data_IF_547684161388
#
_entry.id   IF_547684161388
#
_cell.length_a   1.000
_cell.length_b   1.000
_cell.length_c   1.000
_cell.angle_alpha   90.00
_cell.angle_beta   90.00
_cell.angle_gamma   90.00
#
_symmetry.space_group_name_H-M   'P 1'
#
loop_
_entity.id
_entity.type
_entity.pdbx_description
1 polymer ?
#
# COMPACT_ATOMS: atom_id res chain seq x y z
N UNK A 1 27.26 -4.18 -65.59
CA UNK A 1 25.90 -3.16 -65.41
C UNK A 1 25.18 -3.99 -64.85
N UNK A 2 24.68 -5.37 -64.97
CA UNK A 2 23.41 -5.85 -64.69
C UNK A 2 23.90 -6.32 -62.96
N UNK A 3 24.69 -6.85 -62.54
CA UNK A 3 25.13 -7.22 -60.86
C UNK A 3 25.20 -6.22 -60.31
N UNK A 4 25.07 -4.78 -60.70
CA UNK A 4 25.10 -3.67 -59.76
C UNK A 4 23.81 -3.37 -59.94
N UNK A 5 23.11 -3.05 -60.80
CA UNK A 5 21.55 -3.19 -60.87
C UNK A 5 21.05 -4.41 -59.88
N UNK A 6 21.36 -5.15 -59.62
CA UNK A 6 20.88 -6.17 -58.67
C UNK A 6 21.17 -5.78 -57.02
N UNK A 7 22.75 -5.46 -57.11
CA UNK A 7 22.65 -5.48 -55.45
C UNK A 7 21.98 -4.06 -55.16
N UNK A 8 22.09 -2.73 -56.13
CA UNK A 8 21.06 -1.90 -55.80
C UNK A 8 19.43 -2.20 -55.55
N UNK A 9 19.01 -2.90 -56.23
CA UNK A 9 17.56 -3.77 -56.08
C UNK A 9 17.65 -4.36 -54.82
N UNK A 10 18.69 -4.97 -54.36
CA UNK A 10 18.36 -5.96 -53.03
C UNK A 10 18.58 -4.92 -51.67
N UNK A 11 19.18 -3.98 -52.01
CA UNK A 11 19.32 -3.00 -50.91
C UNK A 11 18.33 -2.23 -50.71
N UNK A 12 17.75 -1.49 -51.92
CA UNK A 12 16.21 -1.15 -51.73
C UNK A 12 15.43 -1.94 -51.10
N UNK A 13 15.20 -3.27 -51.79
CA UNK A 13 14.24 -4.06 -51.14
C UNK A 13 14.78 -3.91 -49.54
N UNK A 14 15.63 -4.21 -48.80
CA UNK A 14 15.96 -4.72 -47.74
C UNK A 14 15.82 -3.26 -46.91
N UNK A 15 16.00 -1.88 -47.30
CA UNK A 15 15.63 -0.79 -46.57
C UNK A 15 13.66 -0.21 -46.74
N UNK A 16 13.31 -1.09 -47.65
CA UNK A 16 11.80 -0.87 -47.69
C UNK A 16 11.13 -1.75 -46.79
N UNK A 17 12.00 -2.79 -46.94
CA UNK A 17 11.48 -3.90 -45.81
C UNK A 17 11.26 -3.63 -44.06
N UNK A 18 12.91 -2.75 -44.03
CA UNK A 18 13.37 -2.37 -42.65
C UNK A 18 12.02 -0.79 -42.26
N UNK A 19 11.74 -0.11 -42.97
CA UNK A 19 10.75 0.95 -42.75
C UNK A 19 9.21 0.66 -42.80
N UNK A 20 8.45 -0.38 -43.69
CA UNK A 20 7.47 -1.13 -43.44
C UNK A 20 7.56 -2.57 -42.22
N UNK A 21 7.89 -2.46 -41.28
CA UNK A 21 7.25 -3.06 -39.95
C UNK A 21 6.03 -2.41 -39.83
N UNK A 22 4.89 -3.31 -40.35
CA UNK A 22 3.51 -2.37 -39.87
C UNK A 22 3.58 -2.34 -38.52
N UNK A 23 3.73 -0.88 -38.33
CA UNK A 23 3.36 -0.03 -37.23
C UNK A 23 1.64 -0.47 -36.98
N UNK A 24 1.63 -1.23 -36.24
CA UNK A 24 0.27 -2.19 -35.98
C UNK A 24 -0.12 -0.75 -35.48
N UNK A 25 -1.39 0.01 -36.29
CA UNK A 25 -1.88 1.01 -35.77
C UNK A 25 -2.39 0.35 -34.18
N UNK A 26 -1.98 0.40 -33.36
CA UNK A 26 -2.68 0.30 -32.04
C UNK A 26 -3.37 1.42 -31.79
N UNK A 27 -4.73 1.15 -32.23
CA UNK A 27 -5.41 2.64 -31.52
C UNK A 27 -5.64 2.08 -30.34
N UNK A 28 -4.46 2.76 -29.08
CA UNK A 28 -5.38 2.89 -28.23
C UNK A 28 -6.08 3.98 -27.87
N UNK A 29 -7.30 3.89 -28.12
CA UNK A 29 -8.17 4.95 -27.37
C UNK A 29 -8.07 5.50 -26.19
N UNK A 30 -7.40 6.09 -25.60
CA UNK A 30 -6.98 6.88 -24.48
C UNK A 30 -7.83 7.20 -23.40
N UNK A 31 -8.22 6.08 -22.86
CA UNK A 31 -9.59 5.97 -22.03
C UNK A 31 -8.77 6.54 -20.78
N UNK A 32 -9.81 8.02 -20.60
CA UNK A 32 -8.95 9.14 -19.46
C UNK A 32 -9.55 7.72 -18.12
N UNK A 33 -8.72 7.76 -17.52
CA UNK A 33 -8.62 7.17 -15.94
C UNK A 33 -10.21 6.72 -15.07
N UNK A 34 -10.66 8.38 -14.98
CA UNK A 34 -11.94 8.13 -14.34
C UNK A 34 -13.11 7.10 -15.43
N UNK A 35 -13.12 7.37 -16.53
CA UNK A 35 -13.58 6.92 -16.93
C UNK A 35 -13.55 5.05 -17.71
N UNK A 36 -12.92 4.46 -16.97
CA UNK A 36 -12.18 3.17 -16.72
C UNK A 36 -13.21 2.11 -15.84
N UNK A 37 -13.57 1.31 -16.79
CA UNK A 37 -14.88 0.50 -15.69
C UNK A 37 -13.97 -0.46 -14.67
N UNK A 38 -12.98 -0.66 -14.48
CA UNK A 38 -12.24 -1.43 -13.40
C UNK A 38 -11.93 -0.36 -12.40
N UNK A 39 -11.95 1.18 -12.44
CA UNK A 39 -11.73 2.47 -11.98
C UNK A 39 -12.77 1.96 -10.64
N UNK A 40 -12.09 2.21 -9.35
CA UNK A 40 -13.31 2.24 -8.08
C UNK A 40 -14.01 3.49 -8.13
N UNK A 41 -15.50 4.25 -8.09
CA UNK A 41 -16.17 4.48 -7.81
C UNK A 41 -15.91 5.61 -6.80
N UNK A 42 -15.20 5.17 -5.88
CA UNK A 42 -14.85 6.37 -5.04
C UNK A 42 -13.72 7.28 -5.43
N UNK A 43 -12.59 6.64 -6.78
CA UNK A 43 -11.47 7.85 -7.18
C UNK A 43 -12.31 8.14 -7.91
N UNK A 44 -12.83 7.58 -8.98
CA UNK A 44 -13.69 8.48 -10.00
C UNK A 44 -13.95 9.88 -9.31
N UNK A 45 -14.99 9.77 -8.31
CA UNK A 45 -15.49 10.84 -7.84
C UNK A 45 -14.49 12.16 -7.56
N UNK A 46 -13.31 11.47 -6.75
CA UNK A 46 -12.05 12.35 -6.44
C UNK A 46 -11.55 12.86 -7.86
N UNK A 47 -11.55 12.34 -8.89
CA UNK A 47 -11.00 12.45 -10.20
C UNK A 47 -12.15 13.55 -11.11
N UNK A 48 -12.92 13.29 -10.68
CA UNK A 48 -13.79 14.51 -11.31
C UNK A 48 -14.04 15.62 -10.78
N UNK A 49 -13.84 15.57 -8.82
CA UNK A 49 -13.57 16.61 -8.76
C UNK A 49 -12.56 17.61 -8.19
N UNK A 50 -11.35 17.28 -8.66
CA UNK A 50 -9.94 17.93 -8.48
C UNK A 50 -9.04 16.84 -9.15
N UNK A 51 -9.31 16.43 -9.91
CA UNK A 51 -8.81 15.33 -11.11
C UNK A 51 -7.65 16.64 -12.06
N UNK A 52 -8.26 17.15 -12.26
CA UNK A 52 -7.53 18.59 -13.25
C UNK A 52 -7.20 19.80 -12.83
N UNK A 53 -6.96 19.50 -11.03
CA UNK A 53 -6.34 20.50 -10.40
C UNK A 53 -4.46 20.24 -11.04
N UNK A 54 -4.01 21.48 -10.82
CA UNK A 54 -2.87 21.42 -10.01
C UNK A 54 -2.09 20.66 -9.43
N UNK A 55 -1.25 19.59 -9.60
CA UNK A 55 -0.15 19.23 -8.47
C UNK A 55 0.91 19.67 -8.24
N UNK A 56 0.84 20.51 -6.96
CA UNK A 56 1.69 21.19 -6.62
C UNK A 56 3.25 20.67 -5.66
N UNK A 57 2.65 19.19 -5.66
CA UNK A 57 3.92 18.34 -4.98
C UNK A 57 3.92 16.76 -5.10
N UNK A 58 4.62 16.11 -5.19
CA UNK A 58 4.90 14.85 -5.00
C UNK A 58 5.66 13.93 -3.98
N UNK A 59 5.18 13.39 -3.28
CA UNK A 59 6.19 12.58 -2.17
C UNK A 59 6.19 11.31 -2.38
N UNK A 60 7.29 10.28 -2.28
CA UNK A 60 7.08 8.53 -2.04
C UNK A 60 6.87 8.91 -0.49
N UNK A 61 5.69 7.82 -0.27
CA UNK A 61 5.13 7.38 1.29
C UNK A 61 5.87 5.44 1.70
N UNK A 62 6.13 5.60 2.68
CA UNK A 62 6.54 4.01 2.72
C UNK A 62 6.03 3.83 4.26
N UNK A 63 5.03 3.23 4.51
CA UNK A 63 4.77 2.17 6.11
C UNK A 63 5.04 0.69 5.78
N UNK A 64 5.81 -0.03 7.08
CA UNK A 64 6.58 -1.03 7.16
C UNK A 64 5.12 -1.71 6.79
N UNK A 65 4.80 -3.39 6.52
CA UNK A 65 4.09 -4.21 6.44
C UNK A 65 4.09 -4.60 8.11
N UNK A 66 2.90 -4.79 8.19
CA UNK A 66 2.09 -5.24 9.80
C UNK A 66 3.39 -6.70 10.35
N UNK A 67 3.72 -6.30 11.14
CA UNK A 67 5.06 -7.52 12.02
C UNK A 67 4.42 -8.71 12.15
N UNK A 68 2.80 -8.37 12.29
CA UNK A 68 2.01 -9.96 12.44
C UNK A 68 2.06 -10.54 11.52
N UNK A 69 1.67 -10.15 9.92
CA UNK A 69 1.81 -10.69 8.69
C UNK A 69 3.38 -11.23 8.75
N UNK A 70 4.05 -10.59 8.65
CA UNK A 70 5.64 -11.03 8.74
C UNK A 70 5.85 -12.25 9.78
N UNK A 71 5.46 -12.29 10.59
CA UNK A 71 5.44 -13.23 11.91
C UNK A 71 4.86 -14.44 10.96
N UNK A 72 3.76 -14.32 10.73
CA UNK A 72 3.03 -15.36 10.16
C UNK A 72 3.73 -16.00 8.69
N UNK A 73 3.77 -15.12 7.95
CA UNK A 73 5.15 -15.80 6.93
C UNK A 73 6.32 -16.33 7.64
N UNK A 74 6.84 -15.90 8.25
CA UNK A 74 8.03 -16.33 9.24
C UNK A 74 7.57 -17.72 9.14
N UNK A 75 6.94 -18.24 10.06
CA UNK A 75 6.00 -19.17 10.12
C UNK A 75 5.40 -20.01 9.40
N UNK A 76 4.97 -19.60 8.77
CA UNK A 76 4.73 -20.76 7.30
C UNK A 76 6.03 -20.85 6.00
N UNK A 77 7.55 -20.45 6.53
CA UNK A 77 8.23 -20.53 5.75
C UNK A 77 9.39 -21.38 6.68
N UNK A 78 9.03 -21.61 7.56
CA UNK A 78 9.94 -22.63 8.52
C UNK A 78 11.36 -21.03 8.96
N UNK A 79 11.23 -20.10 9.05
CA UNK A 79 11.92 -18.55 9.15
C UNK A 79 12.87 -18.69 7.54
N UNK A 80 12.64 -19.23 6.79
CA UNK A 80 13.37 -18.75 5.24
C UNK A 80 12.91 -17.49 4.81
N UNK A 81 11.64 -17.28 5.16
CA UNK A 81 11.23 -15.80 4.94
C UNK A 81 12.24 -14.51 5.59
N UNK A 82 12.36 -14.86 7.07
CA UNK A 82 13.62 -13.83 7.39
C UNK A 82 14.79 -13.84 6.50
N UNK A 83 14.98 -15.39 7.07
CA UNK A 83 16.69 -15.51 5.92
C UNK A 83 17.31 -15.18 4.67
N UNK A 84 15.53 -15.05 3.81
CA UNK A 84 15.70 -14.45 2.72
C UNK A 84 15.77 -13.03 2.43
N UNK A 85 15.05 -12.39 3.28
CA UNK A 85 14.89 -10.61 3.52
C UNK A 85 16.22 -10.32 3.93
N UNK A 86 16.63 -10.55 4.85
CA UNK A 86 18.33 -10.70 5.29
C UNK A 86 19.41 -10.49 3.95
N UNK A 87 19.32 -12.21 3.46
CA UNK A 87 19.92 -12.22 2.40
C UNK A 87 19.93 -10.95 1.23
N UNK A 88 18.42 -10.67 0.75
CA UNK A 88 18.53 -9.54 -0.29
C UNK A 88 18.75 -7.88 0.39
N UNK A 89 19.19 -7.66 1.10
CA UNK A 89 19.63 -6.81 2.00
C UNK A 89 18.51 -6.25 2.52
N UNK A 90 17.21 -6.20 3.08
CA UNK A 90 16.06 -5.79 3.02
C UNK A 90 16.08 -5.88 4.70
N UNK A 91 16.10 -4.67 5.42
CA UNK A 91 15.87 -4.34 6.85
C UNK A 91 14.57 -4.15 6.88
N UNK A 92 13.18 -4.29 6.45
CA UNK A 92 12.15 -4.00 6.50
C UNK A 92 11.32 -4.30 4.72
N UNK A 93 10.47 -5.00 5.13
CA UNK A 93 9.04 -4.91 3.93
C UNK A 93 8.47 -3.64 4.18
N UNK A 94 8.02 -2.93 2.84
CA UNK A 94 7.31 -1.93 3.29
C UNK A 94 6.06 -1.86 2.20
N UNK A 95 5.05 -0.93 2.46
CA UNK A 95 4.02 -0.37 0.91
C UNK A 95 4.40 0.62 0.67
N UNK A 96 4.45 0.96 -0.40
CA UNK A 96 4.60 2.46 -0.61
C UNK A 96 3.26 3.36 -1.61
N UNK A 97 3.18 4.33 -1.46
CA UNK A 97 2.00 5.01 -1.78
C UNK A 97 2.62 6.35 -2.05
N UNK A 98 1.96 7.06 -3.22
CA UNK A 98 2.29 8.86 -3.55
C UNK A 98 1.49 9.36 -2.18
N UNK A 99 1.90 10.60 -1.84
CA UNK A 99 1.12 11.60 -1.08
C UNK A 99 1.64 13.05 -2.49
N UNK A 100 -0.08 13.31 -2.83
CA UNK A 100 -0.08 14.22 -3.65
C UNK A 100 -0.89 15.57 -3.29
N UNK A 101 0.40 16.73 -3.36
CA UNK A 101 -0.58 17.99 -2.97
C UNK A 101 -0.89 18.45 -4.29
N UNK A 102 -2.60 18.51 -4.11
CA UNK A 102 -3.46 19.67 -5.25
C UNK A 102 -3.42 21.08 -5.04
N UNK A 103 -3.34 21.79 -5.89
CA UNK A 103 -3.76 23.14 -5.67
C UNK A 103 -5.89 23.05 -5.70
N UNK A 104 -6.00 23.80 -4.72
CA UNK A 104 -7.34 24.06 -4.47
C UNK A 104 -7.80 24.91 -5.64
N UNK A 105 -8.95 24.74 -6.02
CA UNK A 105 -9.58 26.10 -6.50
C UNK A 105 -9.91 27.19 -5.55
N UNK A 106 -9.39 28.36 -5.45
CA UNK A 106 -10.08 29.32 -4.88
C UNK A 106 -11.54 29.60 -5.22
N UNK A 107 -12.38 28.76 -4.47
CA UNK A 107 -13.71 29.42 -4.43
C UNK A 107 -13.56 30.59 -3.50
N UNK A 108 -13.21 31.58 -4.58
CA UNK A 108 -13.04 32.85 -4.46
C UNK A 108 -14.28 33.28 -3.44
N UNK A 109 -14.77 33.25 -2.24
CA UNK A 109 -15.75 34.03 -1.45
C UNK A 109 -15.00 35.16 -1.53
N UNK A 110 -15.56 36.19 -1.73
CA UNK A 110 -15.55 37.54 -2.38
C UNK A 110 -15.46 38.54 -0.86
N UNK A 111 -16.00 37.78 -0.28
CA UNK A 111 -15.84 38.13 1.25
C UNK A 111 -14.45 38.07 1.90
N UNK A 112 -13.62 37.01 1.58
CA UNK A 112 -12.52 36.69 2.08
C UNK A 112 -11.18 37.00 1.39
N UNK A 113 -11.32 37.44 0.19
CA UNK A 113 -10.32 37.92 -0.66
C UNK A 113 -9.98 39.62 0.15
N UNK A 114 -10.85 40.12 0.71
CA UNK A 114 -10.18 41.59 1.21
C UNK A 114 -9.40 41.66 2.47
N UNK A 115 -9.64 40.25 3.07
CA UNK A 115 -8.72 40.52 4.47
C UNK A 115 -7.18 39.48 4.77
N UNK A 116 -7.48 38.87 3.35
CA UNK A 116 -5.84 37.77 3.24
C UNK A 116 -5.05 38.56 2.24
N UNK A 117 -4.86 39.63 2.26
CA UNK A 117 -3.63 40.62 1.23
C UNK A 117 -2.40 40.15 2.24
N UNK A 118 -1.82 39.42 2.89
CA UNK A 118 -0.86 39.62 3.69
C UNK A 118 0.00 38.21 3.51
N UNK A 119 -0.38 37.04 2.76
CA UNK A 119 0.36 35.80 2.76
C UNK A 119 -0.69 35.06 1.57
N UNK A 120 0.51 34.92 0.43
CA UNK A 120 -0.40 34.22 -0.70
C UNK A 120 -0.11 32.69 -0.70
N UNK A 121 -1.43 32.26 0.92
CA UNK A 121 -0.92 31.19 1.09
C UNK A 121 -2.03 30.29 -0.35
N UNK A 122 -1.59 29.60 -1.15
CA UNK A 122 -2.31 28.76 -2.38
C UNK A 122 -2.82 27.90 -1.46
N UNK A 123 -4.26 27.54 -1.24
CA UNK A 123 -4.97 26.69 -0.84
C UNK A 123 -4.58 25.20 -1.37
N UNK A 124 -4.03 24.25 -0.86
CA UNK A 124 -3.76 22.91 -1.05
C UNK A 124 -4.68 21.83 -0.44
N UNK A 125 -4.59 20.77 -0.94
CA UNK A 125 -5.39 19.43 -0.19
C UNK A 125 -4.21 18.34 -0.59
N UNK A 126 -4.15 17.50 0.21
CA UNK A 126 -2.92 16.07 0.02
C UNK A 126 -4.13 15.17 -0.25
N UNK A 127 -3.74 13.92 -1.27
CA UNK A 127 -4.47 12.79 -1.66
C UNK A 127 -3.25 11.42 -1.16
N UNK A 128 -3.55 10.68 -0.86
CA UNK A 128 -2.81 9.42 -0.54
C UNK A 128 -3.35 8.65 -1.77
N UNK A 129 -2.43 8.33 -2.54
CA UNK A 129 -2.65 7.01 -3.94
C UNK A 129 -1.93 6.20 -3.89
N UNK A 130 -2.81 4.86 -3.27
CA UNK A 130 -1.86 3.53 -3.07
C UNK A 130 -2.81 2.61 -3.82
N UNK A 131 -2.11 0.95 -4.24
CA UNK A 131 -2.39 -0.13 -4.86
C UNK A 131 -2.73 -0.91 -3.24
N UNK A 132 -3.86 -1.19 -2.70
CA UNK A 132 -4.06 -2.50 -2.56
C UNK A 132 -4.47 -3.43 -3.38
N UNK A 133 -5.70 -4.23 -2.55
CA UNK A 133 -6.24 -5.19 -4.12
C UNK A 133 -6.93 -4.13 -5.24
N UNK A 134 -7.45 -3.09 -4.97
CA UNK A 134 -7.50 -2.07 -5.80
C UNK A 134 -7.11 -0.85 -5.85
N UNK A 135 -6.95 0.35 -6.75
CA UNK A 135 -6.18 1.73 -6.85
C UNK A 135 -7.25 1.90 -5.74
N UNK A 136 -6.73 2.91 -4.70
CA UNK A 136 -6.90 3.84 -3.88
C UNK A 136 -6.61 5.04 -3.95
N UNK A 137 -7.58 6.59 -3.61
CA UNK A 137 -6.97 7.62 -3.61
C UNK A 137 -8.02 8.51 -2.62
N UNK A 138 -7.12 8.76 -1.32
CA UNK A 138 -7.76 8.64 0.52
C UNK A 138 -7.14 10.09 0.82
N UNK A 139 -7.93 10.99 1.68
CA UNK A 139 -7.18 11.39 2.54
C UNK A 139 -6.36 10.80 3.25
N UNK A 140 -5.31 11.33 3.40
CA UNK A 140 -4.06 10.71 4.48
C UNK A 140 -4.47 10.61 5.72
N UNK A 141 -3.93 9.75 6.54
CA UNK A 141 -4.51 9.82 8.39
C UNK A 141 -3.12 10.58 8.63
N UNK A 142 -3.35 11.35 9.59
CA UNK A 142 -2.08 12.00 10.28
C UNK A 142 -2.11 11.24 11.82
N UNK A 143 -0.86 10.85 12.61
CA UNK A 143 0.47 11.31 11.79
C UNK A 143 1.07 9.75 11.50
N UNK A 144 0.51 9.03 11.35
CA UNK A 144 0.20 7.04 11.27
C UNK A 144 0.68 6.87 9.79
N UNK A 145 0.57 7.67 8.91
CA UNK A 145 1.08 7.80 7.62
C UNK A 145 2.36 8.12 6.78
N UNK A 146 3.30 8.77 7.93
CA UNK A 146 4.34 9.37 7.97
C UNK A 146 5.77 9.22 8.12
N UNK A 147 5.95 8.16 7.89
CA UNK A 147 7.34 7.59 8.85
C UNK A 147 8.32 7.79 7.65
N UNK A 148 8.70 7.58 6.69
CA UNK A 148 9.45 7.34 5.63
C UNK A 148 8.48 8.39 4.18
N UNK A 149 9.29 9.35 3.99
CA UNK A 149 8.90 10.36 3.31
C UNK A 149 10.06 10.58 2.48
N UNK A 150 9.63 10.60 0.95
CA UNK A 150 11.07 11.22 -0.03
C UNK A 150 9.96 12.33 -0.84
N UNK A 151 10.43 13.11 -1.28
CA UNK A 151 10.24 14.08 -2.13
C UNK A 151 10.64 13.11 -3.57
N UNK A 152 9.46 13.46 -4.53
CA UNK A 152 9.56 13.20 -5.93
C UNK A 152 9.56 14.74 -6.48
N UNK A 153 10.54 15.42 -6.93
CA UNK A 153 10.89 15.96 -7.90
C UNK A 153 9.87 16.45 -9.17
N UNK A 154 8.90 17.48 -9.24
CA UNK A 154 8.51 17.59 -10.75
C UNK A 154 9.23 18.50 -11.79
N UNK A 155 8.99 17.47 -13.16
CA UNK A 155 9.68 18.39 -14.49
C UNK A 155 9.13 19.75 -14.34
N UNK A 156 10.53 20.67 -14.12
CA UNK A 156 9.90 22.19 -14.48
C UNK A 156 9.60 22.71 -16.25
N UNK A 157 8.54 23.29 -16.06
CA UNK A 157 7.77 23.87 -16.89
C UNK A 157 6.74 22.62 -17.40
N UNK A 158 6.58 22.03 -17.16
CA UNK A 158 5.30 20.84 -16.98
C UNK A 158 4.28 20.66 -15.91
N UNK A 159 3.28 21.19 -16.78
CA UNK A 159 2.16 21.34 -15.36
C UNK A 159 1.53 19.49 -15.02
N UNK A 160 1.54 18.98 -13.89
CA UNK A 160 1.05 17.62 -13.59
C UNK A 160 -0.54 17.66 -13.19
N UNK A 161 -1.45 17.67 -13.25
CA UNK A 161 -2.84 16.77 -12.77
C UNK A 161 -2.93 15.12 -12.39
N UNK A 162 -3.53 14.94 -11.30
CA UNK A 162 -3.74 13.34 -11.17
C UNK A 162 -4.41 12.84 -12.08
N UNK A 163 -5.38 13.25 -13.44
CA UNK A 163 -5.85 12.51 -14.15
C UNK A 163 -5.20 12.49 -15.12
N UNK A 164 -3.85 13.32 -15.25
CA UNK A 164 -3.06 12.76 -16.31
C UNK A 164 -1.43 12.08 -15.60
N UNK A 165 -1.53 11.80 -14.36
CA UNK A 165 -0.83 10.82 -13.67
C UNK A 165 -0.94 9.82 -13.33
N UNK A 166 -2.75 9.39 -13.45
CA UNK A 166 -3.37 7.95 -13.54
C UNK A 166 -3.83 7.55 -14.70
N UNK A 167 -3.95 8.73 -15.82
CA UNK A 167 -4.44 8.10 -16.85
C UNK A 167 -3.39 7.27 -17.85
N UNK A 168 -2.12 8.40 -17.89
CA UNK A 168 -0.93 7.52 -18.53
C UNK A 168 -0.47 6.58 -17.97
N UNK A 169 -0.34 6.46 -16.78
CA UNK A 169 0.08 5.08 -16.20
C UNK A 169 -0.98 4.20 -16.57
N UNK A 170 -2.12 4.26 -16.49
CA UNK A 170 -3.18 3.08 -16.35
C UNK A 170 -3.31 2.59 -18.29
N UNK A 171 -2.99 3.81 -19.10
CA UNK A 171 -2.93 3.52 -20.25
C UNK A 171 -2.18 2.16 -20.29
N UNK A 172 -0.58 2.20 -19.93
CA UNK A 172 0.97 2.02 -20.38
C UNK A 172 0.62 0.55 -19.44
N UNK A 173 0.66 0.98 -18.24
CA UNK A 173 0.65 -0.58 -17.54
C UNK A 173 -0.54 -1.30 -17.41
N UNK A 174 -0.27 -2.81 -18.39
CA UNK A 174 -1.24 -3.73 -18.26
C UNK A 174 -2.25 -4.25 -17.29
N UNK A 175 -1.14 -4.17 -15.96
CA UNK A 175 -1.47 -4.53 -14.57
C UNK A 175 -1.87 -3.49 -13.90
N UNK A 176 -2.28 -2.22 -14.72
CA UNK A 176 -2.68 -1.14 -13.45
C UNK A 176 -3.62 -1.33 -12.66
N UNK A 177 -4.65 -2.00 -13.30
CA UNK A 177 -6.08 -2.28 -12.35
C UNK A 177 -6.16 -3.59 -12.02
N UNK A 178 -5.19 -4.46 -12.06
CA UNK A 178 -5.36 -6.22 -11.77
C UNK A 178 -4.12 -5.58 -10.52
N UNK A 179 -4.33 -6.98 -9.37
CA UNK A 179 -4.39 -7.68 -8.46
C UNK A 179 -3.26 -8.54 -8.45
N UNK A 180 -1.79 -8.77 -8.00
CA UNK A 180 -0.89 -10.10 -7.45
C UNK A 180 0.00 -9.72 -6.91
N UNK A 181 -0.27 -9.49 -5.65
CA UNK A 181 1.08 -9.87 -4.20
C UNK A 181 2.37 -10.61 -4.67
N UNK A 182 2.09 -11.45 -5.50
CA UNK A 182 2.91 -12.73 -4.93
C UNK A 182 4.16 -12.68 -5.99
N UNK A 183 3.22 -12.39 -7.50
CA UNK A 183 4.45 -11.99 -8.67
C UNK A 183 5.09 -11.03 -9.20
N UNK A 184 4.29 -9.67 -8.53
CA UNK A 184 4.58 -8.60 -9.09
C UNK A 184 4.57 -7.57 -7.67
N UNK A 185 4.86 -7.50 -7.10
CA UNK A 185 5.17 -6.73 -5.50
C UNK A 185 4.32 -5.45 -5.68
N UNK A 186 2.43 -5.61 -6.30
CA UNK A 186 2.39 -4.90 -7.06
C UNK A 186 1.66 -3.49 -6.18
N UNK A 187 1.73 -3.31 -4.94
CA UNK A 187 1.86 -1.95 -4.25
C UNK A 187 2.99 -0.94 -4.91
N UNK A 188 4.28 -1.44 -4.62
CA UNK A 188 5.89 -0.82 -5.05
C UNK A 188 5.70 -0.84 -6.32
N UNK A 189 5.65 -1.62 -7.22
CA UNK A 189 5.43 -1.60 -8.55
C UNK A 189 4.52 -0.47 -9.26
N UNK A 190 3.33 -0.63 -8.70
CA UNK A 190 2.62 0.51 -8.94
C UNK A 190 2.62 1.77 -8.83
N UNK A 191 3.50 1.93 -7.97
CA UNK A 191 4.07 3.42 -7.58
C UNK A 191 5.44 3.77 -8.33
N UNK A 192 5.95 3.01 -8.53
CA UNK A 192 7.22 2.88 -9.44
C UNK A 192 6.52 3.18 -10.77
N UNK A 193 5.67 2.53 -11.44
CA UNK A 193 5.13 2.57 -12.78
C UNK A 193 4.09 4.39 -13.04
N UNK A 194 3.65 4.17 -11.71
CA UNK A 194 3.44 5.92 -12.06
C UNK A 194 4.23 6.80 -12.21
N UNK A 195 5.67 6.70 -11.34
CA UNK A 195 6.51 7.68 -11.23
C UNK A 195 7.23 7.70 -12.62
N UNK A 196 7.37 6.44 -12.85
CA UNK A 196 8.22 6.33 -14.22
C UNK A 196 7.50 6.69 -15.87
N UNK A 197 6.53 6.01 -16.07
CA UNK A 197 5.99 6.47 -16.67
C UNK A 197 4.73 8.18 -17.26
N UNK A 198 5.40 8.27 -15.87
CA UNK A 198 5.26 10.25 -16.04
C UNK A 198 6.79 11.24 -16.39
N UNK A 199 7.74 10.23 -16.78
CA UNK A 199 8.57 10.83 -16.58
C UNK A 199 9.08 11.61 -15.10
N UNK A 200 8.86 11.34 -14.09
CA UNK A 200 9.60 11.84 -12.80
C UNK A 200 10.58 11.18 -12.17
N UNK A 201 11.10 9.95 -12.56
CA UNK A 201 11.84 9.01 -12.32
C UNK A 201 13.46 9.85 -12.50
N UNK A 202 13.40 10.66 -13.77
CA UNK A 202 14.81 11.56 -14.09
C UNK A 202 14.76 12.75 -13.14
N UNK A 203 13.87 13.35 -12.72
CA UNK A 203 13.62 14.04 -11.92
C UNK A 203 14.40 14.04 -10.14
N UNK A 204 14.74 12.39 -10.06
CA UNK A 204 14.37 12.37 -8.45
C UNK A 204 16.37 11.98 -8.90
N UNK A 205 16.81 13.14 -8.12
CA UNK A 205 18.73 13.27 -8.08
C UNK A 205 19.35 12.47 -6.83
N UNK A 206 17.98 12.05 -5.64
CA UNK A 206 18.28 11.84 -4.52
C UNK A 206 18.40 10.44 -4.60
N UNK A 207 20.36 9.74 -4.67
CA UNK A 207 20.00 8.02 -4.36
C UNK A 207 18.70 7.66 -3.25
N UNK A 208 18.60 8.14 -2.10
CA UNK A 208 18.13 7.62 -0.96
C UNK A 208 16.61 7.57 -1.47
N UNK A 209 16.06 8.39 -2.22
CA UNK A 209 14.76 8.18 -2.86
C UNK A 209 14.68 7.20 -3.82
N UNK A 210 15.53 6.98 -4.77
CA UNK A 210 15.69 6.07 -6.08
C UNK A 210 15.44 4.59 -5.67
N UNK A 211 16.11 4.34 -4.25
CA UNK A 211 16.78 3.45 -3.50
C UNK A 211 14.89 2.98 -2.96
N UNK A 212 14.54 3.62 -2.51
CA UNK A 212 13.32 4.01 -1.64
C UNK A 212 12.40 3.53 -2.96
N UNK A 213 11.86 4.16 -3.53
CA UNK A 213 10.97 3.93 -5.07
C UNK A 213 10.94 2.61 -5.70
N UNK A 214 12.40 1.84 -5.64
CA UNK A 214 13.08 0.90 -6.77
C UNK A 214 12.23 -0.18 -5.61
N UNK A 215 10.95 -1.17 -6.18
CA UNK A 215 10.23 -2.57 -5.88
C UNK A 215 11.21 -3.23 -5.02
N UNK A 216 10.84 -4.20 -4.16
CA UNK A 216 11.99 -5.18 -3.20
C UNK A 216 11.16 -6.48 -3.74
N UNK A 217 12.10 -7.56 -3.92
CA UNK A 217 12.20 -8.80 -4.56
C UNK A 217 10.93 -9.61 -4.17
N UNK A 218 9.45 -9.07 -3.99
CA UNK A 218 8.57 -10.09 -3.73
C UNK A 218 8.39 -11.29 -3.94
N UNK A 219 9.25 -11.85 -5.14
CA UNK A 219 8.84 -13.20 -5.75
C UNK A 219 9.67 -14.00 -5.12
N UNK A 220 10.87 -13.37 -5.28
CA UNK A 220 11.87 -14.18 -4.19
C UNK A 220 11.82 -14.35 -3.21
N UNK A 221 11.01 -13.31 -1.97
CA UNK A 221 10.66 -13.52 -0.43
C UNK A 221 9.37 -14.80 -0.95
N UNK A 222 8.96 -14.52 -1.53
CA UNK A 222 6.96 -15.58 -1.51
C UNK A 222 7.86 -16.88 -1.81
N UNK A 223 8.88 -17.26 -2.91
CA UNK A 223 9.57 -18.29 -3.14
C UNK A 223 9.94 -18.89 -1.91
N UNK A 224 10.34 -18.79 -0.41
CA UNK A 224 10.48 -19.55 0.42
C UNK A 224 9.44 -20.17 0.99
N UNK A 225 8.00 -20.03 0.39
CA UNK A 225 7.23 -20.48 0.99
C UNK A 225 6.97 -22.03 0.42
N UNK A 226 7.57 -22.10 -0.56
CA UNK A 226 7.50 -23.72 -1.32
C UNK A 226 6.39 -23.60 -1.94
N UNK A 227 5.34 -24.77 -1.55
CA UNK A 227 4.09 -25.77 -1.76
C UNK A 227 3.20 -24.53 -1.32
N UNK A 228 3.69 -23.71 -0.07
CA UNK A 228 2.25 -23.01 0.60
C UNK A 228 2.34 -21.85 -0.34
N UNK A 229 2.59 -20.86 -1.58
CA UNK A 229 2.48 -20.27 -1.89
C UNK A 229 1.15 -19.48 -2.33
N UNK A 230 0.43 -20.32 -2.60
CA UNK A 230 -1.13 -20.11 -2.53
C UNK A 230 -1.68 -19.67 -1.48
N UNK A 231 -1.62 -20.34 -0.49
CA UNK A 231 -1.97 -19.60 1.35
C UNK A 231 -2.36 -18.54 1.09
N UNK A 232 -0.66 -17.33 1.11
CA UNK A 232 -0.28 -16.14 0.34
C UNK A 232 -1.20 -15.39 0.23
N UNK A 233 -1.51 -16.22 -0.92
CA UNK A 233 -2.13 -15.17 -1.84
C UNK A 233 -3.53 -15.33 -1.69
N UNK A 234 -4.24 -16.57 -0.97
CA UNK A 234 -5.31 -16.52 -0.43
C UNK A 234 -5.49 -15.61 0.34
N UNK A 235 -4.68 -15.11 1.35
CA UNK A 235 -4.70 -14.25 2.45
C UNK A 235 -4.69 -12.92 1.98
N UNK A 236 -3.93 -12.50 1.19
CA UNK A 236 -4.10 -11.31 0.92
C UNK A 236 -5.33 -10.72 -0.17
N UNK A 237 -5.75 -12.22 -0.94
CA UNK A 237 -7.07 -12.08 -1.60
C UNK A 237 -8.14 -11.89 -0.71
N UNK A 238 -8.29 -12.30 0.50
CA UNK A 238 -9.58 -12.23 1.41
C UNK A 238 -9.27 -10.95 1.81
N UNK A 239 -8.27 -10.31 2.50
CA UNK A 239 -8.08 -9.09 2.84
C UNK A 239 -8.59 -7.86 1.77
N UNK A 240 -7.70 -8.29 0.20
CA UNK A 240 -8.95 -7.53 -0.47
C UNK A 240 -10.69 -7.55 -1.09
N UNK A 241 -11.00 -8.49 -0.90
CA UNK A 241 -12.55 -8.76 -0.71
C UNK A 241 -12.97 -8.81 0.31
N UNK A 242 -12.67 -8.65 1.87
CA UNK A 242 -13.25 -8.14 2.83
C UNK A 242 -13.41 -6.56 2.88
N UNK A 243 -12.26 -5.76 1.94
CA UNK A 243 -11.81 -4.62 1.83
C UNK A 243 -13.24 -3.98 0.66
N UNK A 244 -13.22 -4.93 -0.05
CA UNK A 244 -14.44 -4.84 -1.13
C UNK A 244 -15.97 -5.36 -0.91
N UNK A 245 -15.89 -5.95 0.20
CA UNK A 245 -17.11 -6.21 0.69
C UNK A 245 -17.82 -4.88 1.56
N UNK A 246 -16.69 -4.60 2.61
CA UNK A 246 -16.78 -3.27 3.58
C UNK A 246 -17.52 -2.08 2.88
N UNK A 247 -16.46 -1.49 1.54
CA UNK A 247 -16.32 -0.30 1.20
C UNK A 247 -17.48 -0.12 0.50
N UNK A 248 -17.64 -1.11 -0.83
CA UNK A 248 -18.79 -1.25 -1.70
C UNK A 248 -20.03 -1.44 -1.30
N UNK A 249 -20.40 -1.92 -0.31
CA UNK A 249 -21.80 -2.19 -0.05
C UNK A 249 -21.78 -1.45 1.13
N UNK A 250 -21.65 -0.11 1.60
CA UNK A 250 -21.91 0.69 2.34
C UNK A 250 -22.17 0.58 4.10
N UNK A 251 -21.55 -0.57 4.31
CA UNK A 251 -21.52 -1.16 5.85
C UNK A 251 -20.74 -0.30 6.66
N UNK A 252 -22.27 0.76 7.45
CA UNK A 252 -21.49 1.47 7.84
C UNK A 252 -20.82 1.14 9.50
N UNK A 253 -19.31 1.15 9.53
CA UNK A 253 -19.05 0.56 10.92
C UNK A 253 -18.94 1.69 11.59
N UNK A 254 -19.93 1.59 12.98
CA UNK A 254 -20.14 2.24 13.82
C UNK A 254 -18.93 3.00 14.51
N UNK A 255 -18.47 4.16 13.75
CA UNK A 255 -17.04 4.81 14.27
C UNK A 255 -16.96 4.25 15.80
N UNK A 256 -15.85 3.57 16.16
CA UNK A 256 -15.42 3.42 17.73
C UNK A 256 -15.77 4.60 18.42
N UNK A 257 -16.55 4.58 19.37
CA UNK A 257 -16.64 5.69 20.40
C UNK A 257 -15.32 6.75 20.75
N UNK A 258 -15.20 7.79 20.25
CA UNK A 258 -14.35 8.72 20.22
C UNK A 258 -13.46 8.42 21.56
N UNK A 259 -12.54 7.93 21.79
CA UNK A 259 -11.56 8.11 23.13
C UNK A 259 -11.41 9.36 23.64
N UNK A 260 -12.50 10.13 24.20
CA UNK A 260 -11.98 12.06 24.63
C UNK A 260 -10.49 11.56 25.64
N UNK A 261 -9.62 11.31 24.96
CA UNK A 261 -8.35 11.86 26.12
C UNK A 261 -8.67 13.03 27.01
N UNK A 262 -9.01 12.92 28.10
CA UNK A 262 -8.84 14.49 28.73
C UNK A 262 -7.28 14.43 29.39
N UNK A 263 -7.14 15.48 28.10
CA UNK A 263 -5.92 16.30 28.14
C UNK A 263 -5.91 17.06 29.68
N UNK A 264 -5.40 16.67 30.60
CA UNK A 264 -5.10 16.90 31.58
C UNK A 264 -3.87 18.58 31.80
N UNK A 265 -5.19 19.44 31.95
CA UNK A 265 -4.61 21.06 31.63
C UNK A 265 -3.36 21.80 31.48
N UNK A 266 -2.89 22.18 30.48
CA UNK A 266 -1.74 23.01 30.84
C UNK A 266 -0.21 22.73 30.54
N UNK A 267 0.07 22.52 29.32
CA UNK A 267 1.39 22.75 28.61
C UNK A 267 1.49 23.90 27.40
N UNK A 268 2.08 24.98 28.05
CA UNK A 268 2.17 26.16 27.17
C UNK A 268 3.35 25.98 26.50
N UNK A 269 3.64 25.19 25.31
CA UNK A 269 5.12 25.13 25.18
C UNK A 269 5.51 26.52 23.83
N UNK A 270 6.64 27.62 24.67
CA UNK A 270 6.94 28.33 24.24
C UNK A 270 8.48 28.31 23.32
N UNK A 271 8.29 28.17 22.13
CA UNK A 271 9.81 27.80 20.88
C UNK A 271 10.51 28.75 22.00
N UNK A 272 11.32 28.54 22.13
CA UNK A 272 13.18 29.15 22.52
C UNK A 272 13.79 29.34 20.65
N UNK A 273 13.83 30.67 20.71
CA UNK A 273 14.84 30.92 19.84
C UNK A 273 15.91 31.26 20.10
N UNK A 274 16.69 30.53 20.00
CA UNK A 274 18.31 30.93 20.47
C UNK A 274 19.08 31.52 19.06
N UNK A 275 18.99 33.16 18.71
CA UNK A 275 19.52 33.49 18.10
C UNK A 275 20.91 34.02 19.15
N UNK A 276 21.78 33.00 19.10
CA UNK A 276 23.25 34.13 19.12
C UNK A 276 23.66 34.80 18.70
N UNK A 277 24.01 36.20 18.34
CA UNK A 277 24.97 37.08 18.01
C UNK A 277 25.58 38.14 18.52
N UNK A 278 26.52 38.62 18.50
CA UNK A 278 27.53 38.87 19.19
C UNK A 278 27.53 40.93 19.28
N UNK A 279 28.35 41.20 20.20
CA UNK A 279 29.02 42.16 20.50
C UNK A 279 28.53 43.26 21.20
N UNK A 280 28.96 43.34 22.45
CA UNK A 280 29.59 44.79 22.95
C UNK A 280 29.24 46.17 21.77
N UNK A 281 28.32 46.71 22.82
CA UNK A 281 28.63 48.10 23.00
C UNK A 281 27.89 48.98 24.09
N UNK A 282 28.27 49.77 25.11
CA UNK A 282 28.68 50.55 25.67
C UNK A 282 27.17 52.00 25.52
N UNK A 283 26.63 51.95 26.75
CA UNK A 283 25.96 53.46 27.00
C UNK A 283 25.06 53.57 28.31
N UNK A 284 24.81 54.45 28.91
CA UNK A 284 24.05 55.25 29.95
C UNK A 284 22.48 55.21 29.89
N UNK A 285 22.32 55.34 30.80
CA UNK A 285 20.91 55.67 31.64
C UNK A 285 19.79 56.44 30.74
N UNK A 286 18.68 56.25 30.96
CA UNK A 286 17.95 57.18 31.64
C UNK A 286 16.22 56.81 31.42
N UNK A 287 15.57 57.23 32.82
CA UNK A 287 14.04 57.43 33.09
C UNK A 287 13.30 56.21 32.69
N UNK A 288 12.47 55.57 33.62
CA UNK A 288 10.85 55.45 33.69
C UNK A 288 9.87 56.19 32.84
N UNK A 289 9.12 54.69 32.35
CA UNK A 289 7.93 55.27 32.65
C UNK A 289 7.08 53.31 32.62
N UNK A 290 6.31 53.60 33.82
CA UNK A 290 5.30 52.55 34.17
C UNK A 290 4.54 52.03 33.72
N UNK A 291 4.07 50.92 33.17
CA UNK A 291 2.89 49.96 32.62
C UNK A 291 2.62 48.79 33.92
N UNK A 292 1.62 49.34 34.36
CA UNK A 292 1.04 47.74 35.35
C UNK A 292 0.27 46.92 34.13
N UNK A 293 0.64 45.57 34.42
CA UNK A 293 -0.51 44.38 33.84
C UNK A 293 -0.34 43.48 34.97
N UNK A 294 -1.64 42.86 35.26
CA UNK A 294 -1.86 42.18 36.44
C UNK A 294 -1.35 40.81 36.24
N UNK A 295 -1.13 40.36 37.72
CA UNK A 295 -0.95 39.12 38.05
C UNK A 295 -1.10 37.65 37.26
N UNK A 296 0.36 37.24 37.59
CA UNK A 296 -0.28 35.73 38.03
C UNK A 296 1.49 35.21 38.51
N UNK A 297 1.12 34.72 39.72
CA UNK A 297 2.97 34.22 40.03
C UNK A 297 3.59 33.15 39.65
N UNK A 298 4.68 33.39 39.15
CA UNK A 298 5.55 32.76 38.35
C UNK A 298 6.19 31.52 39.61
N UNK A 299 5.56 30.31 39.43
CA UNK A 299 5.94 29.06 40.19
C UNK A 299 6.89 28.33 39.74
N UNK A 300 8.30 28.79 40.12
CA UNK A 300 9.41 28.32 39.45
C UNK A 300 9.23 26.37 40.40
N UNK A 301 9.26 25.86 38.42
CA UNK A 301 9.51 24.34 38.80
C UNK A 301 11.08 23.85 38.88
N UNK A 302 11.61 23.59 39.93
CA UNK A 302 12.89 23.69 40.05
C UNK A 302 13.37 22.15 40.02
N UNK A 303 12.63 20.88 39.46
CA UNK A 303 12.85 19.68 40.02
C UNK A 303 13.14 19.17 38.47
N UNK A 304 14.78 18.73 38.04
CA UNK A 304 14.64 17.98 36.57
C UNK A 304 14.32 16.31 36.54
N UNK A 305 14.13 16.00 38.08
CA UNK A 305 13.63 14.95 38.30
C UNK A 305 12.61 14.47 38.09
N UNK A 306 11.37 15.15 37.96
CA UNK A 306 10.09 15.15 37.94
C UNK A 306 9.81 15.03 36.43
N UNK A 307 11.16 15.68 36.10
CA UNK A 307 10.78 15.64 34.43
C UNK A 307 11.24 14.24 34.09
N UNK A 308 12.74 13.62 34.09
CA UNK A 308 13.07 12.59 33.64
C UNK A 308 11.63 11.68 34.26
N UNK A 309 11.59 11.64 35.65
CA UNK A 309 10.40 10.32 35.66
C UNK A 309 9.25 10.23 34.87
N UNK A 310 8.68 11.39 34.48
CA UNK A 310 7.66 11.55 33.79
C UNK A 310 8.13 11.12 32.16
N UNK A 311 9.27 11.05 31.77
CA UNK A 311 9.61 10.48 30.54
C UNK A 311 9.58 8.76 30.55
N UNK A 312 10.39 8.68 31.71
CA UNK A 312 10.52 7.22 32.45
C UNK A 312 9.30 6.20 32.51
N UNK A 313 8.24 7.48 32.78
CA UNK A 313 7.01 6.76 32.91
C UNK A 313 6.32 6.62 31.86
N UNK A 314 6.46 7.45 30.47
CA UNK A 314 5.92 7.10 29.22
C UNK A 314 6.71 5.88 28.69
N UNK A 315 7.94 6.06 28.92
CA UNK A 315 8.54 4.54 28.50
C UNK A 315 7.86 3.17 28.59
N UNK A 316 7.84 3.35 30.29
CA UNK A 316 7.42 1.94 30.57
C UNK A 316 5.74 1.63 29.97
N UNK A 317 4.82 3.01 30.15
CA UNK A 317 3.70 2.57 29.24
C UNK A 317 3.46 2.17 27.78
N UNK A 318 4.42 3.08 27.32
CA UNK A 318 4.77 2.47 26.18
C UNK A 318 5.08 0.60 25.46
N UNK A 319 5.95 0.61 26.73
CA UNK A 319 6.05 -0.94 26.66
C UNK A 319 5.11 -2.22 26.65
N UNK A 320 4.65 -1.30 28.51
CA UNK A 320 3.42 -2.16 28.78
C UNK A 320 2.15 -2.08 27.19
N UNK A 321 1.83 -1.26 26.63
CA UNK A 321 0.76 -1.34 25.61
C UNK A 321 1.33 -1.99 24.57
N UNK A 322 2.63 -1.78 24.38
CA UNK A 322 3.21 -2.90 23.16
C UNK A 322 3.11 -4.81 24.00
N UNK A 323 3.26 -4.90 25.09
CA UNK A 323 2.81 -6.46 25.56
C UNK A 323 1.70 -6.49 25.79
N UNK A 324 1.15 -5.45 25.97
CA UNK A 324 -0.67 -5.35 25.93
C UNK A 324 -1.34 -6.05 24.62
N UNK A 325 -1.07 -5.67 23.50
CA UNK A 325 -1.15 -5.68 22.32
C UNK A 325 -0.72 -7.28 21.55
N UNK A 326 0.47 -6.91 21.84
CA UNK A 326 0.91 -8.33 21.84
C UNK A 326 0.60 -9.66 22.18
N UNK A 327 0.09 -9.40 23.48
CA UNK A 327 -0.54 -10.90 24.28
C UNK A 327 -2.10 -10.84 23.34
N UNK A 328 -3.06 -9.99 22.64
CA UNK A 328 -3.85 -9.90 22.47
C UNK A 328 -4.03 -10.43 20.69
N UNK A 329 -3.05 -10.39 19.98
CA UNK A 329 -2.31 -11.07 18.96
C UNK A 329 -2.34 -12.39 19.20
N UNK A 330 -1.47 -12.92 20.24
CA UNK A 330 -1.22 -14.30 20.81
C UNK A 330 -2.50 -14.68 20.71
N UNK A 331 -3.29 -14.31 21.84
CA UNK A 331 -4.71 -15.19 22.00
C UNK A 331 -5.80 -15.35 20.76
N UNK A 332 -5.29 -14.00 19.96
CA UNK A 332 -6.21 -14.27 18.48
C UNK A 332 -5.96 -15.22 17.79
N UNK A 333 -4.60 -15.10 17.42
CA UNK A 333 -4.04 -16.58 16.37
C UNK A 333 -4.17 -17.99 17.43
N UNK A 334 -3.74 -18.06 18.67
CA UNK A 334 -4.38 -19.31 18.99
C UNK A 334 -5.64 -19.56 19.20
N UNK A 335 -6.74 -18.75 19.30
CA UNK A 335 -8.13 -19.02 18.65
C UNK A 335 -8.29 -19.54 17.57
N UNK A 336 -8.17 -18.38 16.76
CA UNK A 336 -8.16 -19.50 15.02
C UNK A 336 -7.56 -20.18 14.71
N UNK A 337 -6.30 -20.97 15.77
CA UNK A 337 -5.70 -22.28 15.71
C UNK A 337 -6.71 -22.98 16.35
N UNK A 338 -7.26 -22.96 17.51
CA UNK A 338 -8.30 -23.81 17.85
C UNK A 338 -9.25 -23.93 16.87
N UNK A 339 -10.50 -22.79 16.37
CA UNK A 339 -11.23 -23.13 15.45
C UNK A 339 -10.48 -23.56 14.30
N UNK A 340 -10.01 -23.65 13.99
CA UNK A 340 -9.38 -24.40 12.78
C UNK A 340 -8.98 -26.28 12.83
N UNK A 341 -8.40 -26.46 14.36
CA UNK A 341 -8.40 -27.65 14.68
C UNK A 341 -9.87 -27.92 14.67
N UNK A 342 -10.80 -27.25 15.84
CA UNK A 342 -12.46 -27.61 15.83
C UNK A 342 -12.96 -27.92 14.83
N UNK A 343 -12.34 -27.12 13.68
CA UNK A 343 -13.15 -27.88 12.07
C UNK A 343 -12.76 -28.75 11.81
N UNK A 344 -11.26 -29.05 11.86
CA UNK A 344 -10.62 -30.05 10.87
C UNK A 344 -11.02 -31.35 12.18
N UNK A 345 -11.31 -31.61 13.00
CA UNK A 345 -11.75 -32.74 14.07
C UNK A 345 -13.09 -33.21 13.18
N UNK A 346 -14.30 -31.95 13.65
CA UNK A 346 -15.65 -32.03 13.05
C UNK A 346 -15.60 -32.79 11.91
N UNK A 347 -14.97 -32.39 10.32
CA UNK A 347 -14.85 -32.90 9.01
C UNK A 347 -14.20 -34.58 9.09
N UNK A 348 -13.36 -34.74 10.39
CA UNK A 348 -12.59 -35.82 10.45
C UNK A 348 -13.47 -37.06 10.55
N UNK A 349 -14.33 -36.22 11.88
CA UNK A 349 -15.44 -37.27 12.68
C UNK A 349 -16.75 -37.52 11.84
N UNK A 350 -16.93 -36.41 10.52
CA UNK A 350 -18.18 -36.68 9.79
C UNK A 350 -17.41 -37.63 9.06
N UNK A 351 -16.26 -37.77 8.38
CA UNK A 351 -15.81 -38.52 7.36
C UNK A 351 -15.80 -40.22 8.32
N UNK A 352 -15.05 -40.37 9.28
CA UNK A 352 -14.98 -41.83 9.66
C UNK A 352 -16.08 -41.92 9.96
N UNK A 353 -17.54 -41.60 10.14
CA UNK A 353 -18.86 -42.05 10.44
C UNK A 353 -19.39 -42.72 9.19
N UNK A 354 -19.22 -41.52 7.95
CA UNK A 354 -19.50 -42.30 6.70
C UNK A 354 -18.80 -43.03 6.34
N UNK A 355 -17.48 -43.29 6.51
CA UNK A 355 -16.65 -44.71 6.26
C UNK A 355 -17.08 -46.10 7.25
N UNK A 356 -17.33 -45.47 8.45
CA UNK A 356 -18.24 -46.65 8.96
C UNK A 356 -19.45 -47.52 8.76
N UNK A 357 -20.19 -46.71 7.92
CA UNK A 357 -21.58 -46.62 7.33
C UNK A 357 -21.17 -47.90 6.19
N UNK A 358 -20.34 -47.30 5.94
CA UNK A 358 -20.34 -48.24 4.21
C UNK A 358 -19.37 -49.46 4.42
N UNK A 359 -18.57 -49.63 5.28
CA UNK A 359 -18.13 -50.85 5.64
C UNK A 359 -19.57 -51.88 6.16
N UNK A 360 -20.26 -51.69 6.72
CA UNK A 360 -21.25 -52.56 6.85
C UNK A 360 -22.27 -52.55 6.00
N UNK A 361 -22.28 -51.81 4.82
CA UNK A 361 -23.03 -51.99 3.68
C UNK A 361 -22.52 -52.95 2.54
N UNK A 362 -20.76 -53.58 2.55
CA UNK A 362 -19.68 -54.38 2.08
C UNK A 362 -20.29 -55.91 2.25
N UNK A 363 -22.08 -56.34 2.05
CA UNK A 363 -21.88 -57.92 2.21
C UNK A 363 -20.80 -58.31 1.32
N UNK A 364 -20.32 -59.12 2.02
CA UNK A 364 -19.53 -60.20 1.54
C UNK A 364 -20.52 -61.15 0.54
N UNK A 365 -20.28 -60.40 -1.38
CA UNK A 365 -20.59 -61.35 -2.05
C UNK A 365 -20.04 -62.74 -2.32
N UNK A 366 -20.22 -63.35 -1.45
CA UNK A 366 -19.56 -64.76 -1.82
C UNK A 366 -20.57 -66.30 -1.95
N UNK A 367 -21.64 -65.32 -2.75
CA UNK A 367 -22.80 -66.19 -2.96
C UNK A 367 -23.27 -66.34 -4.57
N UNK A 368 -22.67 -66.20 -5.09
CA UNK A 368 -22.83 -66.66 -6.87
C UNK A 368 -20.84 -66.88 -7.24
N UNK A 369 -20.55 -68.02 -7.12
CA UNK A 369 -20.04 -69.18 -7.74
C UNK A 369 -20.66 -70.16 -7.44
N UNK A 370 -21.55 -70.45 -7.99
CA UNK A 370 -21.90 -71.94 -8.28
C UNK A 370 -22.79 -71.20 -9.68
N UNK A 371 -23.06 -72.19 -11.34
CA UNK A 371 -23.79 -72.27 -11.84
C UNK A 371 -23.83 -70.65 -13.10
N UNK A 372 -22.70 -70.55 -13.45
CA UNK A 372 -22.87 -70.03 -15.15
C UNK A 372 -21.56 -70.70 -15.77
N UNK A 373 -21.82 -72.01 -16.70
CA UNK A 373 -20.86 -72.37 -17.46
C UNK A 373 -20.77 -71.81 -18.73
N UNK A 374 -20.58 -70.61 -19.13
CA UNK A 374 -19.74 -70.04 -20.61
C UNK A 374 -19.53 -71.37 -21.66
N UNK A 375 -19.27 -72.04 -21.28
CA UNK A 375 -18.24 -73.27 -22.20
C UNK A 375 -19.50 -73.96 -23.25
N UNK A 376 -20.60 -73.49 -23.61
CA UNK A 376 -21.37 -74.39 -24.57
C UNK A 376 -22.25 -72.99 -25.74
N UNK A 377 -21.73 -71.66 -25.98
CA UNK A 377 -22.01 -70.87 -26.75
C UNK A 377 -20.97 -70.70 -28.27
N UNK A 378 -19.79 -71.70 -28.38
CA UNK A 378 -19.32 -71.07 -29.14
C UNK A 378 -18.88 -72.27 -30.23
N UNK A 379 -19.83 -72.91 -30.67
CA UNK A 379 -19.99 -73.97 -31.27
C UNK A 379 -21.54 -74.19 -32.23
N UNK A 380 -21.95 -73.04 -32.75
CA UNK A 380 -22.62 -73.00 -33.71
C UNK A 380 -22.61 -72.03 -34.87
N UNK A 381 -21.11 -71.61 -35.03
CA UNK A 381 -20.90 -70.52 -35.67
C UNK A 381 -19.89 -71.08 -37.12
N UNK A 382 -19.74 -72.46 -37.30
CA UNK A 382 -18.84 -72.96 -38.31
C UNK A 382 -19.45 -74.27 -38.85
N UNK A 383 -19.86 -74.31 -40.07
CA UNK A 383 -20.44 -74.65 -41.09
C UNK A 383 -21.81 -74.68 -41.91
#
# INVERSE_FOLDING_TARGET
>A
MLFQLLVVLEAAILLSGLFFTKLKKIDHHFIAAKYHPEMPERVRKILEQVGDHPVLKIQLGRTPVEAVLLLFLNILSSWKFANKQIELGYDEIYHNYLLITIQNEKKLNILQTMVESSKNTVGSTVYKLEKAHRVRLMKPVFPTEFVDIYNIPLTPNKTFTLNRLITTASNIDKHFYTYDAANNNMCQTFVENIVDINGLTLNIVDNTTRIALKPQDAKALVATLGSRRDIVKRITDLGGTLDKWVFDHKIKWKKPPVKEFVLIGNMHVKAKNDFTNNNTDNIQRSNVDTIVVNGMTDTIIENVDDAFNAVVALEEDEKKSKQNQLTIIISSILFVILLSVGAATVTFFIWYKKKSMFDYFVVPYKFFENSFSINKFCQLFYS
#
